data_IF_325528333403
#
_entry.id   IF_325528333403
#
_cell.length_a   1.000
_cell.length_b   1.000
_cell.length_c   1.000
_cell.angle_alpha   90.00
_cell.angle_beta   90.00
_cell.angle_gamma   90.00
#
_symmetry.space_group_name_H-M   'P 1'
#
loop_
_entity.id
_entity.type
_entity.pdbx_description
1 polymer ?
#
# COMPACT_ATOMS: atom_id res chain seq x y z
N UNK A 1 -1.57 -29.47 26.35
CA UNK A 1 -0.63 -28.10 26.62
C UNK A 1 0.57 -28.36 26.82
N UNK A 2 1.57 -27.70 26.25
CA UNK A 2 2.94 -27.09 26.37
C UNK A 2 3.64 -26.46 27.63
N UNK A 3 2.51 -25.74 28.35
CA UNK A 3 2.87 -24.60 29.28
C UNK A 3 3.60 -25.57 30.74
N UNK A 4 2.78 -26.07 30.85
CA UNK A 4 3.31 -27.11 31.97
C UNK A 4 5.17 -27.61 32.09
N UNK A 5 4.95 -28.02 30.54
CA UNK A 5 6.37 -28.57 30.22
C UNK A 5 8.15 -27.38 30.58
N UNK A 6 7.23 -25.97 30.33
CA UNK A 6 8.42 -24.83 30.03
C UNK A 6 8.44 -23.78 31.49
N UNK A 7 7.09 -23.92 32.15
CA UNK A 7 7.18 -22.86 33.30
C UNK A 7 8.03 -22.75 34.43
N UNK A 8 9.46 -21.70 34.68
CA UNK A 8 9.76 -21.82 35.85
C UNK A 8 9.39 -21.72 37.03
N UNK A 9 9.67 -22.96 37.84
CA UNK A 9 9.17 -23.01 38.89
C UNK A 9 9.89 -21.72 40.03
N UNK A 10 8.61 -21.28 40.96
CA UNK A 10 8.82 -20.41 41.77
C UNK A 10 8.66 -18.62 41.08
N UNK A 11 8.62 -18.69 39.52
CA UNK A 11 7.74 -17.35 39.21
C UNK A 11 6.86 -17.43 38.60
N UNK A 12 6.07 -15.98 38.67
CA UNK A 12 4.54 -15.64 38.55
C UNK A 12 4.76 -15.72 36.93
N UNK A 13 3.69 -16.67 36.25
CA UNK A 13 3.63 -16.79 34.74
C UNK A 13 2.28 -16.17 34.59
N UNK A 14 2.15 -15.21 33.56
CA UNK A 14 1.00 -14.63 33.21
C UNK A 14 0.23 -14.54 31.76
N UNK A 15 -0.80 -15.30 31.67
CA UNK A 15 -1.27 -15.47 30.18
C UNK A 15 -2.00 -14.09 29.91
N UNK A 16 -1.71 -13.79 28.99
CA UNK A 16 -2.47 -12.67 28.14
C UNK A 16 -3.32 -13.00 26.87
N UNK A 17 -4.10 -13.22 26.85
CA UNK A 17 -5.39 -13.44 25.76
C UNK A 17 -5.27 -12.18 25.02
N UNK A 18 -5.37 -12.02 23.94
CA UNK A 18 -6.02 -11.05 22.98
C UNK A 18 -7.46 -10.87 22.97
N UNK A 19 -8.12 -9.70 23.87
CA UNK A 19 -9.59 -9.49 23.55
C UNK A 19 -9.84 -8.75 22.55
N UNK A 20 -10.31 -9.51 21.50
CA UNK A 20 -10.76 -8.27 19.99
C UNK A 20 -12.06 -7.93 20.71
N UNK A 21 -12.76 -7.00 21.04
CA UNK A 21 -13.23 -6.38 20.96
C UNK A 21 -13.83 -6.74 19.85
N UNK A 22 -15.41 -7.07 19.48
CA UNK A 22 -15.67 -7.28 18.13
C UNK A 22 -15.89 -5.24 17.69
N UNK A 23 -15.25 -5.13 16.81
CA UNK A 23 -15.03 -3.74 16.07
C UNK A 23 -16.67 -3.69 15.61
N UNK A 24 -17.82 -3.09 16.51
CA UNK A 24 -19.02 -2.88 16.17
C UNK A 24 -18.27 -1.77 15.37
N UNK A 25 -18.44 -1.47 14.14
CA UNK A 25 -18.26 -1.12 13.16
C UNK A 25 -18.35 0.54 13.33
N UNK A 26 -17.43 1.16 14.21
CA UNK A 26 -17.23 2.50 14.76
C UNK A 26 -18.09 3.71 13.87
N UNK A 27 -18.74 3.45 13.63
CA UNK A 27 -20.35 4.30 13.12
C UNK A 27 -19.51 5.74 13.28
N UNK A 28 -18.73 5.91 14.50
CA UNK A 28 -17.67 7.31 13.83
C UNK A 28 -17.41 7.16 12.78
N UNK A 29 -18.07 8.44 12.54
CA UNK A 29 -17.89 9.02 10.97
C UNK A 29 -16.50 9.20 10.65
N UNK A 30 -16.22 7.87 9.77
CA UNK A 30 -15.04 8.28 8.93
C UNK A 30 -15.53 9.65 8.32
N UNK A 31 -15.06 10.60 8.20
CA UNK A 31 -15.42 11.59 7.59
C UNK A 31 -15.27 11.13 6.12
N UNK A 32 -15.93 11.21 5.44
CA UNK A 32 -16.39 10.61 4.02
C UNK A 32 -15.43 11.66 3.04
N UNK A 33 -14.59 12.10 3.66
CA UNK A 33 -13.30 12.50 3.33
C UNK A 33 -12.20 11.24 2.57
N UNK A 34 -12.83 10.17 2.02
CA UNK A 34 -12.59 9.45 1.00
C UNK A 34 -13.06 9.08 0.30
N UNK A 35 -14.32 9.94 -0.28
CA UNK A 35 -15.34 9.24 -1.23
C UNK A 35 -15.39 10.41 -2.65
N UNK A 36 -14.87 11.46 -2.66
CA UNK A 36 -15.16 12.42 -3.29
C UNK A 36 -13.85 13.01 -3.28
N UNK A 37 -12.80 13.96 -4.54
CA UNK A 37 -12.06 14.77 -4.42
C UNK A 37 -13.16 16.14 -4.58
N UNK A 38 -12.92 16.83 -3.97
CA UNK A 38 -13.55 17.92 -4.34
C UNK A 38 -13.90 18.90 -5.80
N UNK A 39 -15.77 19.36 -6.25
CA UNK A 39 -15.68 19.60 -7.83
C UNK A 39 -14.33 20.11 -8.58
N UNK A 40 -13.33 21.13 -7.45
CA UNK A 40 -12.62 22.03 -8.03
C UNK A 40 -11.52 21.07 -8.21
N UNK A 41 -11.10 19.90 -7.78
CA UNK A 41 -10.04 19.16 -8.08
C UNK A 41 -10.42 17.71 -8.86
N UNK A 42 -11.24 17.23 -9.44
CA UNK A 42 -12.11 16.16 -9.91
C UNK A 42 -11.48 15.72 -11.54
N UNK A 43 -10.58 16.85 -11.50
CA UNK A 43 -10.30 16.50 -13.06
C UNK A 43 -8.52 16.23 -13.07
N UNK A 44 -8.42 16.40 -11.51
CA UNK A 44 -6.71 15.94 -11.27
C UNK A 44 -6.55 14.27 -10.66
N UNK A 45 -7.45 14.54 -10.37
CA UNK A 45 -7.92 12.88 -9.64
C UNK A 45 -9.10 12.25 -10.07
N UNK A 46 -9.16 11.58 -11.88
CA UNK A 46 -9.75 11.03 -12.48
C UNK A 46 -10.17 9.87 -12.08
N UNK A 47 -11.52 8.73 -12.13
CA UNK A 47 -11.70 7.18 -11.81
C UNK A 47 -10.55 6.76 -12.96
N UNK A 48 -10.70 6.97 -14.07
CA UNK A 48 -10.44 6.33 -15.13
C UNK A 48 -8.81 7.22 -15.57
N UNK A 49 -7.49 6.25 -16.39
CA UNK A 49 -6.86 6.94 -16.70
C UNK A 49 -6.80 7.53 -17.95
N UNK A 50 -6.85 8.59 -18.74
CA UNK A 50 -7.05 9.67 -19.58
C UNK A 50 -6.63 8.84 -20.81
N UNK A 51 -7.63 8.67 -21.83
CA UNK A 51 -6.85 8.45 -23.50
C UNK A 51 -5.64 8.98 -23.92
N UNK A 52 -5.87 10.06 -23.00
CA UNK A 52 -4.77 10.71 -24.43
C UNK A 52 -3.39 10.60 -23.05
N UNK A 53 -2.66 10.61 -23.88
CA UNK A 53 -1.22 11.15 -23.59
C UNK A 53 -1.14 12.68 -22.85
N UNK A 54 -0.51 12.68 -21.58
CA UNK A 54 -0.82 13.83 -20.94
C UNK A 54 0.21 14.82 -22.38
N UNK A 55 -0.01 16.43 -22.05
CA UNK A 55 0.55 16.88 -22.90
C UNK A 55 2.12 16.85 -22.73
N UNK A 56 2.68 16.69 -23.91
CA UNK A 56 4.60 16.73 -23.59
C UNK A 56 4.77 18.38 -22.39
N UNK A 57 5.59 17.52 -21.81
CA UNK A 57 6.43 18.39 -20.74
C UNK A 57 6.62 19.70 -21.80
N UNK A 58 7.36 20.85 -20.91
CA UNK A 58 8.20 22.13 -21.61
C UNK A 58 9.70 21.35 -22.13
N UNK A 59 10.04 20.81 -21.07
CA UNK A 59 11.31 19.62 -20.70
C UNK A 59 11.15 18.37 -21.09
N UNK A 60 11.25 18.11 -21.40
CA UNK A 60 11.62 16.66 -21.26
C UNK A 60 12.76 15.62 -20.83
N UNK A 61 12.13 14.38 -19.81
CA UNK A 61 13.12 13.65 -19.21
C UNK A 61 14.00 13.32 -19.69
N UNK A 62 15.20 13.53 -19.59
CA UNK A 62 16.48 12.53 -20.40
C UNK A 62 16.98 11.85 -19.42
N UNK A 63 17.17 10.24 -18.94
CA UNK A 63 17.57 9.48 -18.28
C UNK A 63 19.14 9.04 -19.12
N UNK A 64 19.88 9.68 -18.14
CA UNK A 64 21.48 9.81 -18.16
C UNK A 64 22.20 7.97 -18.24
N UNK A 65 22.57 8.16 -18.88
CA UNK A 65 23.49 6.31 -18.83
C UNK A 65 24.75 6.68 -18.44
N UNK A 66 24.84 5.71 -17.55
CA UNK A 66 26.56 5.34 -17.33
C UNK A 66 27.48 5.03 -18.30
N UNK A 67 28.52 5.16 -19.13
CA UNK A 67 29.05 5.25 -19.91
C UNK A 67 29.54 3.84 -19.98
N UNK A 68 29.24 3.14 -21.50
CA UNK A 68 29.95 1.50 -21.28
C UNK A 68 28.48 0.61 -21.18
N UNK A 69 27.09 1.22 -20.13
CA UNK A 69 26.32 0.27 -19.97
C UNK A 69 25.37 -0.37 -21.60
N UNK A 70 25.05 -1.55 -21.44
CA UNK A 70 24.32 -2.21 -22.15
C UNK A 70 22.88 -1.61 -22.02
N UNK A 71 21.95 -1.95 -22.99
CA UNK A 71 20.72 -2.77 -22.79
C UNK A 71 19.99 -3.60 -22.74
N UNK A 72 19.13 -3.59 -21.09
CA UNK A 72 18.75 -4.82 -20.93
C UNK A 72 17.61 -5.61 -21.76
N UNK A 73 18.27 -6.79 -22.73
CA UNK A 73 17.36 -7.44 -23.26
C UNK A 73 16.96 -8.71 -22.52
N UNK A 74 15.82 -8.40 -22.04
CA UNK A 74 15.35 -9.35 -21.05
C UNK A 74 14.03 -9.96 -22.26
N UNK A 75 14.06 -10.93 -21.84
CA UNK A 75 12.65 -11.92 -22.18
C UNK A 75 11.34 -11.18 -21.60
N UNK A 76 10.19 -11.67 -22.24
CA UNK A 76 8.89 -11.11 -22.09
C UNK A 76 8.99 -12.26 -20.61
N UNK A 77 7.81 -11.93 -19.51
CA UNK A 77 7.78 -13.04 -18.72
C UNK A 77 6.40 -13.39 -19.28
N UNK A 78 6.36 -14.40 -19.26
CA UNK A 78 4.82 -15.44 -20.03
C UNK A 78 3.72 -15.15 -18.68
N UNK A 79 2.64 -14.77 -18.74
CA UNK A 79 1.64 -14.61 -18.00
C UNK A 79 0.45 -15.45 -18.54
N UNK A 80 0.24 -16.20 -17.52
CA UNK A 80 -0.62 -17.58 -17.55
C UNK A 80 -2.19 -16.57 -16.91
#
# INVERSE_FOLDING_TARGET
>A
MQFEKGRKQNEPSYLCTLHFDEIEQASGLIPSVGKKSPKEFEDMIPNDLPRKLLPKRTVDQKIELVPGTKPSARVLYHML
#
